data_IF_528831880569
#
_entry.id   IF_528831880569
#
_cell.length_a   1.000
_cell.length_b   1.000
_cell.length_c   1.000
_cell.angle_alpha   90.00
_cell.angle_beta   90.00
_cell.angle_gamma   90.00
#
_symmetry.space_group_name_H-M   'P 1'
#
loop_
_entity.id
_entity.type
_entity.pdbx_description
1 polymer ?
#
# COMPACT_ATOMS: atom_id res chain seq x y z
N UNK A 1 67.28 27.58 24.07
CA UNK A 1 66.21 26.89 24.28
C UNK A 1 65.05 26.80 23.15
N UNK A 2 65.05 26.11 22.56
CA UNK A 2 64.44 25.93 21.64
C UNK A 2 62.45 25.14 21.44
N UNK A 3 61.49 26.08 22.09
CA UNK A 3 60.11 24.85 22.77
C UNK A 3 59.50 25.00 21.43
N UNK A 4 59.86 23.50 21.03
CA UNK A 4 59.06 23.10 19.84
C UNK A 4 57.24 23.01 19.89
N UNK A 5 56.60 24.05 19.25
CA UNK A 5 55.33 24.14 19.99
C UNK A 5 55.24 23.14 18.93
N UNK A 6 53.83 22.05 19.15
CA UNK A 6 53.67 21.09 18.14
C UNK A 6 51.84 21.76 18.44
N UNK A 7 51.95 22.07 16.90
CA UNK A 7 50.62 22.15 16.49
C UNK A 7 49.70 21.42 16.43
N UNK A 8 49.27 20.41 17.29
CA UNK A 8 48.17 19.47 16.84
C UNK A 8 47.10 19.67 16.15
N UNK A 9 47.37 19.61 14.68
CA UNK A 9 45.99 19.84 13.32
C UNK A 9 45.31 18.84 14.35
N UNK A 10 44.56 18.79 14.74
CA UNK A 10 42.76 18.18 15.05
C UNK A 10 41.74 18.50 13.67
N UNK A 11 42.47 17.45 12.61
CA UNK A 11 41.36 17.56 11.06
C UNK A 11 40.22 16.87 12.38
N UNK A 12 39.09 17.93 12.35
CA UNK A 12 37.73 17.27 12.47
C UNK A 12 37.27 16.48 11.28
N UNK A 13 37.22 15.41 11.03
CA UNK A 13 36.79 14.45 10.06
C UNK A 13 34.99 15.10 9.99
N UNK A 14 34.57 16.03 9.64
CA UNK A 14 33.33 16.03 9.25
C UNK A 14 32.86 14.85 8.50
N UNK A 15 32.44 13.79 9.17
CA UNK A 15 31.73 13.09 8.54
C UNK A 15 30.05 13.66 8.20
N UNK A 16 30.01 13.90 6.60
CA UNK A 16 28.97 14.54 6.01
C UNK A 16 28.13 13.22 5.47
N UNK A 17 27.57 12.65 6.62
CA UNK A 17 26.54 11.40 6.36
C UNK A 17 25.63 11.93 5.23
N UNK A 18 25.85 11.82 3.56
CA UNK A 18 24.95 11.87 2.83
C UNK A 18 23.83 10.65 3.20
N UNK A 19 22.66 11.41 4.05
CA UNK A 19 21.82 9.92 3.79
C UNK A 19 21.21 9.76 2.29
N UNK A 20 21.73 9.15 1.59
CA UNK A 20 21.02 8.27 0.44
C UNK A 20 19.42 8.05 0.77
N UNK A 21 18.74 9.33 0.13
CA UNK A 21 17.32 9.40 0.27
C UNK A 21 16.47 8.51 0.13
N UNK A 22 16.73 7.17 1.44
CA UNK A 22 15.86 5.93 1.65
C UNK A 22 14.43 6.66 1.45
N UNK A 23 13.47 6.71 0.96
CA UNK A 23 12.16 6.98 1.17
C UNK A 23 11.83 6.70 2.42
N UNK A 24 11.56 7.59 3.30
CA UNK A 24 10.79 7.30 4.63
C UNK A 24 9.62 6.25 4.40
N UNK A 25 9.97 4.95 5.34
CA UNK A 25 8.99 3.97 5.67
C UNK A 25 7.70 4.73 6.19
N UNK A 26 6.66 4.05 5.99
CA UNK A 26 5.83 4.55 6.73
C UNK A 26 4.50 3.54 7.56
N UNK A 27 3.78 3.73 7.91
CA UNK A 27 2.84 2.09 8.75
C UNK A 27 1.43 2.56 8.30
N UNK A 28 0.44 1.71 7.84
CA UNK A 28 -0.75 1.32 7.35
C UNK A 28 -1.76 0.85 7.94
N UNK A 29 -2.82 0.96 8.08
CA UNK A 29 -4.00 0.50 9.16
C UNK A 29 -5.45 0.53 8.18
N UNK A 30 -5.26 -0.58 7.80
CA UNK A 30 -6.86 -0.71 6.96
C UNK A 30 -7.57 -1.37 8.12
N UNK A 31 -9.10 -0.51 7.48
CA UNK A 31 -10.31 -1.12 8.51
C UNK A 31 -10.78 -2.63 8.48
N UNK A 32 -10.37 -3.07 7.14
CA UNK A 32 -10.88 -4.41 6.56
C UNK A 32 -9.54 -4.96 5.88
N UNK A 33 -9.05 -6.07 5.32
CA UNK A 33 -7.95 -6.35 4.90
C UNK A 33 -9.25 -7.39 3.90
N UNK A 34 -10.34 -7.87 4.34
CA UNK A 34 -11.18 -8.95 3.64
C UNK A 34 -12.17 -8.16 3.58
N UNK A 35 -12.66 -8.69 2.57
CA UNK A 35 -14.32 -7.72 2.05
C UNK A 35 -15.27 -8.67 1.61
N UNK A 36 -16.33 -9.28 2.02
CA UNK A 36 -17.51 -9.85 1.87
C UNK A 36 -18.08 -8.99 0.95
N UNK A 37 -18.23 -9.12 -0.79
CA UNK A 37 -19.11 -8.68 -1.19
C UNK A 37 -20.58 -8.87 -1.41
N UNK A 38 -21.08 -9.92 -0.87
CA UNK A 38 -22.07 -10.59 -1.05
C UNK A 38 -22.27 -11.97 -1.58
N UNK A 39 -23.77 -11.79 -1.45
CA UNK A 39 -24.22 -13.13 -2.54
C UNK A 39 -24.40 -12.08 -3.77
N UNK A 40 -24.77 -12.14 -4.77
CA UNK A 40 -25.22 -11.21 -6.05
C UNK A 40 -25.37 -12.42 -7.22
N UNK A 41 -26.85 -11.95 -8.30
CA UNK A 41 -27.01 -12.42 -9.25
C UNK A 41 -26.18 -12.13 -10.18
N UNK A 42 -26.00 -13.68 -11.21
CA UNK A 42 -25.60 -13.06 -12.34
C UNK A 42 -25.18 -11.84 -13.59
N UNK A 43 -26.45 -11.79 -13.05
CA UNK A 43 -26.90 -10.18 -14.15
C UNK A 43 -26.61 -9.03 -13.34
N UNK A 44 -26.32 -8.97 -11.96
CA UNK A 44 -26.03 -7.58 -11.21
C UNK A 44 -24.37 -8.55 -10.67
N UNK A 45 -23.21 -8.81 -11.95
CA UNK A 45 -22.38 -9.18 -11.10
C UNK A 45 -21.05 -8.27 -11.43
N UNK A 46 -21.47 -6.66 -11.64
CA UNK A 46 -20.52 -6.02 -11.47
C UNK A 46 -20.38 -4.88 -10.07
N UNK A 47 -19.71 -4.95 -9.02
CA UNK A 47 -19.28 -5.34 -7.98
C UNK A 47 -18.40 -4.17 -7.30
N UNK A 48 -18.29 -3.30 -6.64
CA UNK A 48 -17.72 -2.33 -6.69
C UNK A 48 -17.17 -2.48 -4.72
N UNK A 49 -16.38 -2.23 -4.61
CA UNK A 49 -15.73 -2.88 -2.91
C UNK A 49 -14.69 -1.56 -2.46
N UNK A 50 -15.05 -1.00 -1.52
CA UNK A 50 -14.08 0.04 -0.80
C UNK A 50 -13.21 -0.55 0.21
N UNK A 51 -12.30 -0.44 0.23
CA UNK A 51 -10.90 -0.60 1.44
C UNK A 51 -10.87 0.45 2.14
N UNK A 52 -10.55 1.06 3.26
CA UNK A 52 -10.42 2.09 3.82
C UNK A 52 -9.11 1.39 4.69
N UNK A 53 -8.47 3.06 4.66
CA UNK A 53 -7.04 2.76 5.80
C UNK A 53 -6.98 3.98 6.18
N UNK A 54 -5.71 3.96 7.10
CA UNK A 54 -5.45 5.31 7.81
C UNK A 54 -3.65 4.84 7.46
N UNK A 55 -3.18 6.29 7.35
CA UNK A 55 -1.65 6.19 7.40
C UNK A 55 -1.48 6.40 8.70
N UNK A 56 -1.05 5.67 9.69
CA UNK A 56 0.06 5.73 10.91
C UNK A 56 1.05 5.81 11.21
N UNK A 57 1.90 5.86 10.21
CA UNK A 57 3.22 6.76 10.37
C UNK A 57 3.19 7.99 10.39
N UNK A 58 4.73 8.60 10.17
CA UNK A 58 4.83 9.56 10.25
C UNK A 58 4.86 9.63 9.15
N UNK A 59 5.47 9.83 8.21
CA UNK A 59 5.72 9.98 6.49
C UNK A 59 4.28 9.94 5.84
N UNK A 60 4.70 10.41 4.64
CA UNK A 60 3.89 10.13 3.82
C UNK A 60 3.56 8.75 2.73
N UNK A 61 2.30 8.14 2.96
CA UNK A 61 2.29 7.16 2.11
C UNK A 61 1.53 7.44 0.95
N UNK A 62 2.58 6.22 0.18
CA UNK A 62 2.63 5.83 -1.41
C UNK A 62 2.19 4.65 -1.78
N UNK A 63 0.90 4.20 -2.94
CA UNK A 63 1.25 2.80 -3.13
C UNK A 63 1.49 3.01 -4.54
N UNK A 64 2.41 1.88 -4.76
CA UNK A 64 3.16 1.81 -6.46
C UNK A 64 2.50 1.06 -6.77
N UNK A 65 1.75 -0.19 -6.93
CA UNK A 65 1.63 -1.35 -7.61
C UNK A 65 -0.04 -1.82 -7.09
N UNK A 66 -0.57 -2.13 -7.60
CA UNK A 66 -1.69 -3.26 -7.50
C UNK A 66 -2.06 -3.97 -8.32
N UNK A 67 -1.79 -5.53 -7.96
CA UNK A 67 -1.89 -6.84 -8.55
C UNK A 67 -2.92 -7.65 -8.10
N UNK A 68 -4.02 -7.72 -8.87
CA UNK A 68 -5.09 -8.43 -8.81
C UNK A 68 -4.70 -10.21 -9.43
N UNK A 69 -4.89 -10.94 -8.89
CA UNK A 69 -4.88 -12.47 -8.98
C UNK A 69 -5.61 -12.75 -10.26
N UNK A 70 -6.86 -11.97 -11.00
CA UNK A 70 -8.04 -12.27 -11.92
C UNK A 70 -7.73 -10.96 -12.71
N UNK A 71 -7.68 -11.35 -14.42
CA UNK A 71 -8.11 -10.04 -14.84
C UNK A 71 -10.03 -9.31 -14.44
N UNK A 72 -10.65 -10.37 -14.02
CA UNK A 72 -12.45 -10.09 -13.45
C UNK A 72 -12.23 -8.80 -12.80
N UNK A 73 -10.48 -8.36 -11.73
CA UNK A 73 -10.74 -7.82 -11.14
C UNK A 73 -9.78 -6.29 -11.58
N UNK A 74 -10.17 -5.54 -10.87
CA UNK A 74 -9.25 -3.78 -11.28
C UNK A 74 -9.33 -3.29 -10.23
N UNK A 75 -8.28 -2.06 -9.86
CA UNK A 75 -7.92 -1.55 -8.48
C UNK A 75 -7.88 -0.35 -8.92
N UNK A 76 -8.11 0.71 -8.04
CA UNK A 76 -7.99 2.32 -8.03
C UNK A 76 -7.36 2.69 -7.09
N UNK A 77 -6.11 3.23 -7.18
CA UNK A 77 -5.28 3.70 -6.07
C UNK A 77 -5.25 5.04 -5.98
N UNK A 78 -5.31 5.58 -4.63
CA UNK A 78 -5.17 6.64 -4.50
C UNK A 78 -4.29 7.92 -5.39
N UNK A 79 -4.75 8.90 -6.03
CA UNK A 79 -4.23 9.77 -6.92
C UNK A 79 -2.81 10.62 -6.49
N UNK A 80 -3.01 10.82 -4.72
CA UNK A 80 -1.99 11.27 -4.82
C UNK A 80 -1.61 11.03 -3.30
N UNK A 81 -0.55 11.32 -3.05
CA UNK A 81 0.18 10.79 -1.07
C UNK A 81 -0.89 10.96 0.06
N UNK A 82 -0.83 10.03 0.79
CA UNK A 82 -2.04 10.02 1.87
C UNK A 82 -0.89 10.41 3.03
N UNK A 83 -1.36 11.52 3.20
CA UNK A 83 -0.27 12.41 4.73
C UNK A 83 -0.40 11.28 5.62
N UNK A 84 0.58 11.77 6.65
CA UNK A 84 0.38 11.23 7.99
C UNK A 84 -0.19 11.41 9.00
N UNK A 85 -1.64 10.22 9.52
CA UNK A 85 -2.82 10.93 10.30
C UNK A 85 -3.79 10.70 9.38
N UNK A 86 -4.07 10.89 7.75
CA UNK A 86 -4.88 11.15 7.02
C UNK A 86 -5.21 9.48 6.70
N UNK A 87 -6.89 9.55 6.16
CA UNK A 87 -7.26 8.77 5.70
C UNK A 87 -7.18 8.70 4.13
N UNK A 88 -7.49 7.30 3.75
CA UNK A 88 -7.72 7.25 2.23
C UNK A 88 -8.54 5.73 2.17
N UNK A 89 -9.14 5.48 0.74
CA UNK A 89 -9.69 4.67 -0.04
C UNK A 89 -9.22 3.99 -1.33
N UNK A 90 -8.70 2.92 -1.30
CA UNK A 90 -8.72 1.62 -2.33
C UNK A 90 -10.16 1.26 -2.97
N UNK A 91 -10.32 1.34 -4.01
CA UNK A 91 -11.65 1.10 -4.80
C UNK A 91 -11.32 -0.17 -5.54
N UNK A 92 -11.95 -1.36 -5.64
CA UNK A 92 -12.15 -2.69 -6.11
C UNK A 92 -13.11 -2.77 -6.61
N UNK A 93 -12.84 -3.54 -8.20
CA UNK A 93 -14.12 -3.22 -9.00
C UNK A 93 -13.88 -4.66 -9.48
N UNK A 94 -15.14 -5.86 -8.75
CA UNK A 94 -15.51 -6.47 -9.86
C UNK A 94 -15.78 -6.93 -10.83
N UNK A 95 -15.86 -7.51 -11.98
CA UNK A 95 -16.63 -8.03 -13.41
C UNK A 95 -16.82 -9.50 -13.06
N UNK A 96 -17.79 -9.77 -12.77
CA UNK A 96 -18.45 -11.43 -12.83
C UNK A 96 -18.82 -11.94 -14.03
N UNK A 97 -18.93 -10.94 -15.81
CA UNK A 97 -19.76 -11.24 -16.80
C UNK A 97 -19.16 -12.59 -17.50
N UNK A 98 -18.01 -12.82 -17.30
CA UNK A 98 -16.97 -13.57 -17.69
C UNK A 98 -16.63 -14.90 -16.84
N UNK A 99 -17.82 -14.63 -16.25
CA UNK A 99 -17.47 -15.91 -14.79
C UNK A 99 -18.27 -16.92 -14.31
N UNK A 100 -18.18 -17.95 -14.52
CA UNK A 100 -18.97 -19.57 -13.92
C UNK A 100 -19.80 -18.70 -12.82
N UNK A 101 -20.75 -18.60 -11.88
CA UNK A 101 -21.71 -18.71 -10.90
C UNK A 101 -20.53 -19.77 -10.22
N UNK A 102 -20.50 -19.16 -8.32
CA UNK A 102 -19.74 -19.99 -7.35
C UNK A 102 -19.10 -19.00 -6.72
N UNK A 103 -18.03 -19.89 -5.86
CA UNK A 103 -17.33 -18.90 -4.87
C UNK A 103 -16.89 -17.56 -5.77
N UNK A 104 -16.56 -16.76 -4.93
CA UNK A 104 -15.63 -15.35 -5.74
C UNK A 104 -14.43 -15.48 -4.52
N UNK A 105 -13.68 -15.56 -4.69
CA UNK A 105 -12.43 -15.10 -3.84
C UNK A 105 -11.15 -15.26 -5.03
N UNK A 106 -10.73 -13.33 -4.79
CA UNK A 106 -9.46 -12.91 -4.99
C UNK A 106 -8.64 -12.00 -3.94
N UNK A 107 -7.10 -12.58 -4.76
CA UNK A 107 -6.00 -11.68 -4.05
C UNK A 107 -6.00 -10.25 -4.64
N UNK A 108 -5.68 -9.30 -3.78
CA UNK A 108 -5.17 -8.15 -4.68
C UNK A 108 -3.90 -8.14 -3.78
N UNK A 109 -2.40 -7.82 -4.85
CA UNK A 109 -1.27 -7.80 -4.26
C UNK A 109 -0.86 -6.03 -3.85
N UNK A 110 -0.33 -5.27 -2.91
CA UNK A 110 -0.22 -4.12 -3.02
C UNK A 110 1.44 -4.00 -3.00
N UNK A 111 1.71 -2.98 -3.33
CA UNK A 111 3.07 -2.83 -2.59
C UNK A 111 3.23 -1.18 -2.57
N UNK A 112 3.64 -0.25 -1.50
CA UNK A 112 3.49 0.90 -0.91
C UNK A 112 4.94 1.23 0.17
N UNK A 113 5.34 2.21 0.15
CA UNK A 113 6.28 2.95 1.25
C UNK A 113 5.96 2.44 2.90
N UNK A 114 5.07 1.49 2.84
CA UNK A 114 4.83 1.22 3.92
C UNK A 114 5.40 -0.49 4.73
N UNK A 115 5.60 -0.45 5.89
CA UNK A 115 6.39 -1.57 6.50
C UNK A 115 4.74 -2.27 7.06
N UNK A 116 4.91 -3.51 6.48
CA UNK A 116 5.73 -4.33 5.42
C UNK A 116 5.50 -3.33 4.19
N UNK A 117 6.27 -3.62 3.22
CA UNK A 117 5.90 -2.79 1.34
C UNK A 117 5.29 -3.23 0.74
N UNK A 118 5.10 -4.62 1.29
CA UNK A 118 4.30 -5.79 0.46
C UNK A 118 3.06 -6.10 1.51
N UNK A 119 1.39 -6.10 1.12
CA UNK A 119 0.68 -7.32 1.37
C UNK A 119 -0.86 -7.80 0.81
N UNK A 120 -1.46 -8.15 1.09
CA UNK A 120 -2.53 -8.65 0.08
C UNK A 120 -3.47 -8.07 0.95
N UNK A 121 -5.01 -7.57 -0.09
CA UNK A 121 -6.07 -7.52 0.25
C UNK A 121 -7.01 -8.44 -0.38
N UNK A 122 -8.57 -8.78 -0.10
CA UNK A 122 -9.68 -9.83 -0.49
C UNK A 122 -10.31 -9.84 -0.47
N UNK A 123 -11.05 -9.87 -1.48
CA UNK A 123 -12.80 -9.54 -1.58
C UNK A 123 -13.09 -11.44 -1.87
N UNK A 124 -14.26 -11.83 -1.47
CA UNK A 124 -15.02 -12.76 -1.29
C UNK A 124 -16.50 -12.67 -1.33
N UNK A 125 -16.93 -13.20 -1.83
CA UNK A 125 -18.54 -13.38 -2.01
C UNK A 125 -18.82 -14.56 -3.16
N UNK A 126 -20.84 -14.71 -3.25
CA UNK A 126 -20.77 -16.10 -4.30
C UNK A 126 -21.62 -15.31 -5.34
N UNK A 127 -21.80 -15.60 -6.69
CA UNK A 127 -22.66 -15.39 -7.36
C UNK A 127 -23.24 -16.40 -7.74
N UNK A 128 -24.40 -16.30 -7.67
CA UNK A 128 -25.60 -17.43 -8.30
C UNK A 128 -25.97 -17.06 -9.51
N UNK A 129 -26.73 -18.13 -10.21
CA UNK A 129 -27.21 -18.18 -11.46
C UNK A 129 -27.90 -17.12 -12.15
#
# INVERSE_FOLDING_TARGET
MFRKIILSLSVALLATSFGLGAQKTTTVEFERMIQDIGIFPRDSCLITSIFEFKNTGDAKLYFYTASPDCPCVSVKLPAVPVNPGDSGRIIVYYDGRLKAPGDVRHWIYLSSNADPATFRIRIVGYMTE
#
